data_IF_179107661107
#
_entry.id   IF_179107661107
#
_cell.length_a   1.000
_cell.length_b   1.000
_cell.length_c   1.000
_cell.angle_alpha   90.00
_cell.angle_beta   90.00
_cell.angle_gamma   90.00
#
_symmetry.space_group_name_H-M   'P 1'
#
loop_
_entity.id
_entity.type
_entity.pdbx_description
1 polymer ?
#
# COMPACT_ATOMS: atom_id res chain seq x y z
N UNK A 1 0.74 -1.54 20.71
CA UNK A 1 0.30 -1.67 19.39
C UNK A 1 1.18 -1.07 18.57
N UNK A 2 1.41 -1.62 17.12
CA UNK A 2 2.48 -0.51 15.98
C UNK A 2 1.49 -0.43 14.89
N UNK A 3 1.80 0.61 14.46
CA UNK A 3 1.90 0.21 12.71
C UNK A 3 3.22 0.94 11.70
N UNK A 4 3.70 -0.26 11.29
CA UNK A 4 4.80 0.20 10.27
C UNK A 4 4.11 0.42 9.47
N UNK A 5 4.30 2.32 9.16
CA UNK A 5 3.61 2.40 7.69
C UNK A 5 5.03 3.39 6.94
N UNK A 6 6.41 3.24 7.38
CA UNK A 6 7.46 3.19 7.05
C UNK A 6 8.34 2.82 5.70
N UNK A 7 8.09 3.44 4.62
CA UNK A 7 8.89 2.86 3.12
C UNK A 7 9.41 4.17 1.73
N UNK A 8 10.45 3.64 1.08
CA UNK A 8 10.49 4.52 0.09
C UNK A 8 9.41 3.55 -1.20
N UNK A 9 8.48 3.99 -1.73
CA UNK A 9 7.62 3.88 -2.17
C UNK A 9 7.28 4.03 -4.24
N UNK A 10 8.12 5.14 -4.03
CA UNK A 10 8.77 5.20 -5.48
C UNK A 10 9.52 4.59 -6.17
N UNK A 11 8.75 3.80 -7.37
CA UNK A 11 9.43 2.94 -8.12
C UNK A 11 10.55 3.39 -9.00
N UNK A 12 10.62 4.39 -9.42
CA UNK A 12 12.38 4.96 -10.30
C UNK A 12 12.84 5.26 -9.47
N UNK A 13 12.86 5.88 -8.19
CA UNK A 13 13.79 6.05 -6.87
C UNK A 13 14.03 5.22 -6.56
N UNK A 14 13.30 3.87 -6.04
CA UNK A 14 14.20 2.77 -6.16
C UNK A 14 15.11 1.74 -7.08
N UNK A 15 14.52 2.00 -8.25
CA UNK A 15 15.33 1.23 -9.26
C UNK A 15 16.84 2.33 -9.78
N UNK A 16 16.48 3.72 -9.37
CA UNK A 16 17.77 4.27 -9.32
C UNK A 16 18.90 4.67 -8.09
N UNK A 17 17.88 4.25 -6.87
CA UNK A 17 19.08 4.16 -5.85
C UNK A 17 18.63 3.03 -4.98
N UNK A 18 19.18 1.44 -5.29
CA UNK A 18 18.47 -0.24 -4.62
C UNK A 18 19.01 0.08 -3.58
N UNK A 19 20.28 0.76 -3.19
CA UNK A 19 20.47 0.36 -1.53
C UNK A 19 19.86 1.25 -0.52
N UNK A 20 19.50 2.41 -1.02
CA UNK A 20 18.62 3.37 0.22
C UNK A 20 17.01 2.61 0.43
N UNK A 21 16.52 1.58 -1.20
CA UNK A 21 15.08 1.37 -0.78
C UNK A 21 15.45 -0.22 0.02
N UNK A 22 16.76 -1.09 0.00
CA UNK A 22 16.62 -2.07 0.27
C UNK A 22 17.05 -1.83 1.90
N UNK A 23 17.52 -1.15 2.17
CA UNK A 23 17.86 -0.48 4.09
C UNK A 23 16.70 -0.13 4.55
N UNK A 24 16.05 1.02 3.51
CA UNK A 24 14.64 1.62 4.30
C UNK A 24 13.53 0.17 4.92
N UNK A 25 13.70 -0.35 3.86
CA UNK A 25 12.09 -1.26 3.30
C UNK A 25 12.54 -2.62 3.91
N UNK A 26 13.76 -2.77 3.62
CA UNK A 26 13.59 -4.23 4.23
C UNK A 26 14.67 -4.24 5.84
N UNK A 27 15.99 -3.63 6.08
CA UNK A 27 16.47 -3.38 7.09
C UNK A 27 15.89 -2.66 8.02
N UNK A 28 14.56 -1.71 7.54
CA UNK A 28 14.12 -0.52 7.94
C UNK A 28 12.90 -1.76 9.06
N UNK A 29 12.57 -2.55 8.37
CA UNK A 29 11.58 -3.50 8.49
C UNK A 29 12.29 -4.63 10.10
N UNK A 30 13.22 -5.23 8.91
CA UNK A 30 14.17 -5.91 10.64
C UNK A 30 14.25 -5.27 11.75
N UNK A 31 14.47 -4.05 11.65
CA UNK A 31 15.06 -2.96 12.65
C UNK A 31 13.94 -3.27 13.81
N UNK A 32 12.15 -2.74 13.01
CA UNK A 32 11.15 -2.32 13.58
C UNK A 32 10.40 -3.68 14.57
N UNK A 33 10.57 -5.03 14.08
CA UNK A 33 10.64 -6.35 14.35
C UNK A 33 11.28 -6.71 15.75
N UNK A 34 12.90 -6.52 15.65
CA UNK A 34 13.62 -6.39 16.77
C UNK A 34 12.96 -6.05 17.94
N UNK A 35 12.98 -4.41 17.90
CA UNK A 35 12.39 -3.28 18.51
C UNK A 35 11.11 -3.46 19.12
N UNK A 36 10.16 -4.27 18.35
CA UNK A 36 8.74 -4.62 18.85
C UNK A 36 8.76 -5.52 19.65
N UNK A 37 9.70 -6.79 19.78
CA UNK A 37 10.03 -7.93 20.05
C UNK A 37 10.51 -7.50 21.38
N UNK A 38 11.68 -7.04 21.23
CA UNK A 38 12.40 -6.30 22.50
C UNK A 38 11.70 -5.27 23.75
N UNK A 39 10.58 -4.84 22.93
CA UNK A 39 10.10 -3.93 24.22
C UNK A 39 8.40 -4.67 24.61
N UNK A 40 8.10 -5.82 23.89
CA UNK A 40 7.20 -6.46 24.28
C UNK A 40 5.69 -6.07 23.70
N UNK A 41 5.87 -5.67 22.31
CA UNK A 41 4.86 -5.20 21.68
C UNK A 41 4.02 -6.11 21.77
N UNK A 42 2.40 -5.85 22.00
CA UNK A 42 1.82 -7.15 21.85
C UNK A 42 1.13 -7.49 20.48
N UNK A 43 1.28 -6.44 19.48
CA UNK A 43 0.27 -6.27 18.07
C UNK A 43 1.09 -5.68 17.22
N UNK A 44 1.12 -5.84 15.99
CA UNK A 44 1.80 -5.09 15.17
C UNK A 44 1.71 -5.18 13.95
N UNK A 45 0.76 -4.41 12.94
CA UNK A 45 0.66 -4.47 11.87
C UNK A 45 1.48 -3.97 10.74
N UNK A 46 2.35 -4.24 9.64
CA UNK A 46 3.12 -3.65 8.94
C UNK A 46 2.10 -3.25 7.48
N UNK A 47 2.22 -2.17 6.82
CA UNK A 47 1.61 -1.71 6.01
C UNK A 47 2.06 -2.38 4.28
N UNK A 48 1.49 -3.16 3.47
CA UNK A 48 2.54 -3.54 1.94
C UNK A 48 1.45 -3.18 1.12
N UNK A 49 1.73 -3.48 0.13
CA UNK A 49 1.03 -3.18 -1.38
C UNK A 49 0.44 -3.95 -2.37
N UNK A 50 0.29 -4.03 -3.56
CA UNK A 50 -0.32 -4.73 -4.47
C UNK A 50 0.92 -5.51 -5.21
N UNK A 51 1.92 -4.47 -5.26
CA UNK A 51 2.82 -4.38 -5.59
C UNK A 51 4.32 -5.55 -5.12
N UNK A 52 4.01 -6.16 -4.22
CA UNK A 52 4.50 -6.84 -2.88
C UNK A 52 3.73 -8.48 -3.74
N UNK A 53 2.97 -8.38 -4.63
CA UNK A 53 2.27 -9.58 -5.49
C UNK A 53 3.05 -10.14 -6.52
N UNK A 54 3.95 -11.02 -6.63
CA UNK A 54 5.00 -11.32 -8.25
C UNK A 54 5.42 -10.11 -9.19
N UNK A 55 6.51 -9.38 -7.74
CA UNK A 55 7.16 -8.13 -7.99
C UNK A 55 8.18 -8.18 -9.20
N UNK A 56 7.52 -7.04 -9.88
CA UNK A 56 8.46 -7.04 -11.75
C UNK A 56 9.20 -5.54 -11.01
N UNK A 57 9.71 -4.97 -10.03
CA UNK A 57 10.11 -4.00 -10.10
C UNK A 57 11.04 -3.97 -8.57
N UNK A 58 11.90 -3.17 -8.29
CA UNK A 58 12.45 -3.38 -7.13
C UNK A 58 11.66 -3.24 -5.67
N UNK A 59 10.94 -1.59 -5.55
CA UNK A 59 9.64 -1.54 -4.57
C UNK A 59 9.32 -2.66 -3.95
N UNK A 60 8.69 -3.10 -5.10
CA UNK A 60 8.23 -4.45 -5.14
C UNK A 60 8.53 -5.79 -4.13
N UNK A 61 9.66 -6.15 -4.81
CA UNK A 61 10.24 -7.22 -4.15
C UNK A 61 10.97 -6.91 -3.15
N UNK A 62 11.49 -5.74 -2.36
CA UNK A 62 11.38 -5.07 -1.24
C UNK A 62 10.25 -5.06 0.27
N UNK A 63 9.18 -4.82 -1.03
CA UNK A 63 7.88 -5.06 0.35
C UNK A 63 7.56 -6.47 0.28
N UNK A 64 7.77 -7.16 -0.75
CA UNK A 64 7.64 -8.97 -0.44
C UNK A 64 8.39 -9.32 0.74
N UNK A 65 10.09 -9.12 0.24
CA UNK A 65 10.58 -9.24 1.56
C UNK A 65 10.44 -8.68 2.91
N UNK A 66 9.98 -7.61 2.73
CA UNK A 66 9.39 -7.14 3.88
C UNK A 66 8.04 -7.87 4.93
N UNK A 67 7.06 -8.17 3.99
CA UNK A 67 6.10 -9.01 4.33
C UNK A 67 6.28 -10.25 4.87
N UNK A 68 7.81 -11.15 4.12
CA UNK A 68 7.85 -12.60 4.49
C UNK A 68 8.75 -11.97 5.78
N UNK A 69 9.52 -11.32 6.31
CA UNK A 69 10.08 -10.77 7.34
C UNK A 69 9.05 -10.47 8.38
N UNK A 70 7.96 -9.96 8.47
CA UNK A 70 6.71 -9.81 9.27
C UNK A 70 6.02 -10.76 9.42
N UNK A 71 5.56 -11.57 8.69
CA UNK A 71 4.96 -12.71 9.02
C UNK A 71 5.76 -13.88 9.87
N UNK A 72 7.03 -13.61 9.38
CA UNK A 72 8.04 -14.79 9.67
C UNK A 72 8.12 -14.65 11.22
N UNK A 73 8.36 -13.07 11.46
CA UNK A 73 8.77 -12.69 13.02
C UNK A 73 7.86 -13.27 13.71
N UNK A 74 7.00 -14.09 13.89
CA UNK A 74 6.05 -14.64 15.29
C UNK A 74 6.67 -15.58 15.87
N UNK A 75 7.14 -16.30 14.75
CA UNK A 75 8.61 -17.70 15.04
C UNK A 75 9.83 -17.16 16.24
N UNK A 76 9.64 -15.46 16.45
CA UNK A 76 11.14 -15.67 17.05
C UNK A 76 10.47 -14.43 18.55
N UNK A 77 9.20 -14.50 18.36
CA UNK A 77 8.22 -13.85 19.58
C UNK A 77 8.27 -14.71 20.77
N UNK A 78 8.36 -16.12 20.73
CA UNK A 78 8.46 -17.19 21.71
C UNK A 78 6.67 -17.17 22.01
N UNK A 79 6.48 -17.84 22.95
CA UNK A 79 4.94 -18.34 23.47
C UNK A 79 4.51 -16.78 24.65
N UNK A 80 5.06 -15.57 24.70
CA UNK A 80 4.68 -14.61 25.29
C UNK A 80 4.83 -13.29 23.93
N UNK A 81 4.59 -13.88 23.12
CA UNK A 81 5.45 -12.94 21.95
C UNK A 81 4.17 -11.74 21.53
N UNK A 82 5.08 -10.99 20.90
CA UNK A 82 4.59 -10.09 19.63
C UNK A 82 3.94 -10.76 18.54
N UNK A 83 2.56 -10.39 18.00
CA UNK A 83 1.86 -10.80 17.04
C UNK A 83 2.13 -10.01 15.83
N UNK A 84 2.52 -10.65 14.59
CA UNK A 84 2.96 -9.35 13.60
C UNK A 84 1.98 -10.07 12.45
N UNK A 85 0.90 -9.26 11.55
CA UNK A 85 0.64 -9.24 10.19
C UNK A 85 0.76 -8.15 9.56
N UNK A 86 0.41 -8.87 8.15
CA UNK A 86 0.19 -7.48 6.69
C UNK A 86 -0.95 -7.33 6.36
N UNK A 87 -1.13 -6.24 6.50
CA UNK A 87 -2.24 -5.53 5.47
C UNK A 87 -2.04 -5.22 4.17
N UNK A 88 -2.38 -6.11 3.18
CA UNK A 88 -1.67 -5.47 1.90
C UNK A 88 -3.13 -4.63 1.11
N UNK A 89 -2.90 -3.59 0.32
CA UNK A 89 -3.69 -2.89 -0.43
C UNK A 89 -3.35 -2.15 -2.11
N UNK A 90 -4.08 -1.89 -2.19
CA UNK A 90 -3.69 -1.20 -3.69
C UNK A 90 -3.68 0.46 -3.42
N UNK A 91 -4.06 0.90 -4.76
CA UNK A 91 -3.67 2.52 -5.24
C UNK A 91 -4.50 3.16 -3.81
N UNK A 92 -3.51 3.80 -2.90
CA UNK A 92 -4.94 5.16 -1.83
C UNK A 92 -4.79 6.18 -2.71
N UNK A 93 -5.79 7.15 -2.52
CA UNK A 93 -6.11 8.44 -3.30
C UNK A 93 -5.59 9.35 -2.97
N UNK A 94 -5.42 10.04 -3.83
CA UNK A 94 -4.62 11.44 -3.89
C UNK A 94 -3.76 11.38 -2.95
N UNK A 95 -2.71 10.14 -2.69
CA UNK A 95 -1.21 9.76 -2.13
C UNK A 95 -0.49 10.54 -2.93
N UNK A 96 0.35 11.28 -2.19
CA UNK A 96 1.85 11.78 -2.89
C UNK A 96 2.52 10.98 -3.69
N UNK A 97 2.51 11.82 -5.21
CA UNK A 97 3.51 11.44 -5.91
C UNK A 97 2.39 10.46 -6.68
N UNK A 98 0.79 10.21 -6.30
CA UNK A 98 0.06 9.01 -7.69
C UNK A 98 -0.77 9.86 -8.36
N UNK A 99 -0.98 9.33 -9.50
CA UNK A 99 -2.08 9.92 -10.57
C UNK A 99 -2.77 11.35 -10.50
N UNK A 100 -3.81 10.91 -9.66
CA UNK A 100 -4.47 11.92 -9.25
C UNK A 100 -3.95 13.51 -9.17
N UNK A 101 -3.14 13.82 -8.01
CA UNK A 101 -2.45 14.98 -8.51
C UNK A 101 -1.61 15.46 -9.72
N UNK A 102 -1.28 14.54 -10.05
CA UNK A 102 -0.66 14.53 -11.24
C UNK A 102 -1.53 14.74 -12.54
N UNK A 103 -2.72 14.50 -12.76
CA UNK A 103 -3.62 14.60 -13.79
C UNK A 103 -4.49 15.87 -13.28
N UNK A 104 -4.55 16.26 -12.27
CA UNK A 104 -5.34 17.52 -11.72
C UNK A 104 -4.24 18.60 -11.63
N UNK A 105 -2.95 18.63 -11.99
CA UNK A 105 -1.84 19.98 -12.05
C UNK A 105 -2.05 19.81 -13.42
N UNK A 106 -2.48 18.83 -14.55
CA UNK A 106 -2.07 19.08 -15.76
C UNK A 106 -3.80 19.61 -16.27
N UNK A 107 -4.57 19.10 -15.57
CA UNK A 107 -5.75 20.78 -15.88
C UNK A 107 -5.60 21.26 -15.59
N UNK A 108 -4.99 22.05 -14.09
CA UNK A 108 -4.82 23.46 -13.89
C UNK A 108 -3.91 24.36 -14.69
N UNK A 109 -2.88 23.32 -15.29
CA UNK A 109 -1.87 24.14 -16.01
C UNK A 109 -2.54 24.07 -17.76
N UNK A 110 -3.39 24.06 -18.35
CA UNK A 110 -4.49 23.79 -19.62
C UNK A 110 -3.84 22.79 -20.36
N UNK A 111 -3.08 21.82 -19.74
CA UNK A 111 -2.95 20.48 -21.01
C UNK A 111 -4.39 20.19 -21.95
N UNK A 112 -3.74 20.14 -23.40
CA UNK A 112 -4.54 19.72 -24.39
C UNK A 112 -4.88 18.47 -24.72
N UNK A 113 -3.97 17.75 -23.74
CA UNK A 113 -4.23 16.14 -23.96
C UNK A 113 -3.57 15.67 -22.04
N UNK A 114 -4.16 14.14 -22.23
CA UNK A 114 -4.05 13.65 -20.83
C UNK A 114 -2.90 12.62 -20.88
N UNK A 115 -1.57 12.23 -20.46
CA UNK A 115 -0.81 11.34 -20.99
C UNK A 115 -1.55 10.07 -20.33
N UNK A 116 -1.99 8.50 -20.42
CA UNK A 116 -1.66 7.42 -19.84
C UNK A 116 -1.22 6.35 -20.57
N UNK A 117 -0.40 5.70 -20.02
CA UNK A 117 0.59 4.67 -19.85
C UNK A 117 0.30 3.59 -20.83
N UNK A 118 -1.27 3.23 -20.72
CA UNK A 118 -2.06 2.20 -21.58
C UNK A 118 -3.32 2.24 -21.52
N UNK A 119 -3.76 2.03 -22.51
CA UNK A 119 -5.64 2.28 -22.54
C UNK A 119 -6.68 1.12 -21.91
N UNK A 120 -5.46 -0.25 -21.72
CA UNK A 120 -5.97 -1.49 -21.01
C UNK A 120 -6.08 -1.61 -19.07
N UNK A 121 -5.31 -0.72 -18.51
CA UNK A 121 -4.38 -0.37 -17.36
C UNK A 121 -5.25 -0.53 -16.66
N UNK A 122 -5.45 -1.21 -15.65
CA UNK A 122 -6.19 -1.29 -14.43
C UNK A 122 -5.55 -1.05 -13.23
N UNK A 123 -6.18 -0.73 -12.46
CA UNK A 123 -5.95 -0.46 -10.60
C UNK A 123 -6.63 -0.47 -9.74
N UNK A 124 -6.20 -1.37 -8.61
CA UNK A 124 -6.94 -1.73 -7.22
C UNK A 124 -7.30 0.20 -6.62
N UNK A 125 -8.26 0.52 -6.15
CA UNK A 125 -8.50 1.94 -5.35
C UNK A 125 -9.72 1.90 -4.22
N UNK A 126 -8.35 2.31 -3.25
CA UNK A 126 -9.04 2.70 -1.93
C UNK A 126 -8.77 3.85 -1.66
N UNK A 127 -9.86 4.35 -0.63
CA UNK A 127 -9.57 5.99 0.16
C UNK A 127 -8.51 5.81 1.45
N UNK A 128 -8.22 6.59 1.58
CA UNK A 128 -7.50 6.64 2.70
C UNK A 128 -8.00 6.23 3.96
N UNK A 129 -9.45 6.36 3.91
CA UNK A 129 -10.22 6.27 5.48
C UNK A 129 -10.33 4.65 5.24
N UNK A 130 -10.62 4.03 4.53
CA UNK A 130 -10.59 2.80 4.06
C UNK A 130 -9.83 1.60 4.42
N UNK A 131 -8.15 2.32 4.00
CA UNK A 131 -7.06 1.92 4.80
C UNK A 131 -6.67 1.96 5.90
N UNK A 132 -7.33 2.68 6.68
CA UNK A 132 -6.88 2.75 8.17
C UNK A 132 -7.96 1.74 8.49
N UNK A 133 -8.96 1.96 8.31
CA UNK A 133 -9.98 1.12 8.72
C UNK A 133 -9.40 -0.31 8.55
N UNK A 134 -9.44 -0.71 7.97
CA UNK A 134 -8.26 -2.49 7.18
C UNK A 134 -7.36 -2.25 8.15
N UNK A 135 -6.86 -1.70 8.88
CA UNK A 135 -5.51 -1.79 9.78
C UNK A 135 -5.98 -2.10 10.69
N UNK A 136 -7.33 -0.93 11.78
CA UNK A 136 -8.12 -1.40 13.14
C UNK A 136 -8.63 -2.61 12.51
N UNK A 137 -9.45 -2.84 11.78
CA UNK A 137 -9.57 -4.24 11.65
C UNK A 137 -8.40 -5.50 11.47
N UNK A 138 -7.59 -5.62 11.02
CA UNK A 138 -6.47 -6.16 10.93
C UNK A 138 -6.16 -6.22 12.26
N UNK A 139 -5.78 -5.26 13.25
CA UNK A 139 -5.57 -5.52 14.70
C UNK A 139 -6.55 -6.58 15.56
N UNK A 140 -7.84 -6.21 14.82
CA UNK A 140 -9.37 -7.40 15.94
C UNK A 140 -9.07 -8.35 15.22
N UNK A 141 -8.67 -8.87 14.55
CA UNK A 141 -8.65 -10.20 13.49
C UNK A 141 -7.29 -10.87 13.82
N UNK A 142 -6.55 -10.56 13.70
CA UNK A 142 -5.00 -10.70 13.38
C UNK A 142 -5.31 -12.16 14.72
N UNK A 143 -4.10 -13.28 14.22
CA UNK A 143 -3.62 -14.44 14.84
C UNK A 143 -2.08 -14.32 15.17
N UNK A 144 -1.58 -13.60 13.81
CA UNK A 144 -0.54 -13.83 13.49
C UNK A 144 0.17 -13.93 12.60
N UNK A 145 0.79 -13.66 11.49
CA UNK A 145 1.35 -14.34 10.42
C UNK A 145 0.88 -13.91 9.27
N UNK A 146 -0.41 -13.57 8.97
CA UNK A 146 -1.67 -13.49 8.23
C UNK A 146 -1.39 -12.24 7.31
N UNK A 147 -1.61 -12.45 5.76
CA UNK A 147 -1.50 -11.31 4.98
C UNK A 147 -2.88 -10.40 5.01
N UNK A 148 -3.53 -9.75 5.52
CA UNK A 148 -5.24 -9.67 5.35
C UNK A 148 -5.07 -8.70 3.67
N UNK A 149 -5.89 -8.58 3.18
CA UNK A 149 -6.22 -8.33 1.25
C UNK A 149 -8.15 -7.83 1.38
N UNK A 150 -7.88 -6.56 1.34
CA UNK A 150 -9.28 -6.31 1.06
C UNK A 150 -10.03 -6.21 -0.14
N UNK A 151 -11.23 -6.86 -0.18
CA UNK A 151 -12.26 -6.54 -1.53
C UNK A 151 -12.51 -5.48 -1.81
N UNK A 152 -12.16 -4.44 -2.49
CA UNK A 152 -12.01 -3.48 -2.98
C UNK A 152 -12.17 -3.29 -4.64
N UNK A 153 -13.07 -2.10 -4.97
CA UNK A 153 -13.31 -1.76 -6.36
C UNK A 153 -11.73 -1.51 -7.09
N UNK A 154 -12.09 -2.08 -8.54
CA UNK A 154 -10.79 -1.33 -9.25
C UNK A 154 -11.67 -0.69 -10.31
N UNK A 155 -10.54 0.26 -10.98
CA UNK A 155 -10.51 1.46 -11.85
C UNK A 155 -9.71 1.48 -13.23
N UNK A 156 -10.27 1.64 -14.47
CA UNK A 156 -9.27 2.00 -15.52
C UNK A 156 -9.37 3.40 -15.11
N UNK A 157 -7.57 3.38 -16.10
CA UNK A 157 -6.62 4.61 -15.93
C UNK A 157 -7.70 5.50 -16.98
N UNK A 158 -7.81 5.56 -18.34
CA UNK A 158 -8.89 5.51 -19.00
C UNK A 158 -10.01 6.64 -18.21
N UNK A 159 -11.41 5.98 -17.42
CA UNK A 159 -11.93 6.25 -16.57
C UNK A 159 -12.06 7.61 -15.56
N UNK A 160 -10.55 7.18 -15.13
CA UNK A 160 -10.16 8.13 -14.09
C UNK A 160 -9.56 9.42 -14.76
N UNK A 161 -9.23 9.30 -15.76
CA UNK A 161 -8.89 10.08 -16.89
C UNK A 161 -10.18 11.26 -17.42
N UNK A 162 -11.06 10.44 -17.63
CA UNK A 162 -12.15 11.43 -17.66
C UNK A 162 -12.51 12.01 -16.33
N UNK A 163 -12.63 10.87 -15.55
CA UNK A 163 -13.45 11.60 -13.85
C UNK A 163 -12.61 13.04 -14.00
N UNK A 164 -11.00 12.99 -14.10
CA UNK A 164 -10.26 14.21 -13.62
C UNK A 164 -10.49 15.58 -15.22
N UNK A 165 -10.51 15.03 -16.32
CA UNK A 165 -10.49 15.99 -17.49
C UNK A 165 -11.75 15.71 -18.44
N UNK A 166 -12.81 16.09 -17.93
CA UNK A 166 -13.92 15.03 -18.86
C UNK A 166 -13.97 15.73 -20.40
N UNK A 167 -13.89 15.06 -21.26
CA UNK A 167 -13.94 15.26 -22.25
C UNK A 167 -11.69 15.32 -23.44
N UNK A 168 -11.14 15.77 -22.62
CA UNK A 168 -10.03 15.86 -22.67
C UNK A 168 -9.22 14.52 -23.39
N UNK A 169 -8.77 14.77 -25.06
CA UNK A 169 -8.27 13.72 -25.67
C UNK A 169 -6.75 12.73 -24.49
N UNK A 170 -7.18 11.79 -24.53
CA UNK A 170 -6.10 10.77 -24.30
C UNK A 170 -4.90 10.77 -25.37
N UNK A 171 -3.68 10.58 -24.69
CA UNK A 171 -2.26 10.25 -25.13
C UNK A 171 -1.65 9.61 -25.03
N UNK A 172 -1.46 7.92 -25.35
CA UNK A 172 -0.75 6.39 -24.73
C UNK A 172 0.53 6.86 -25.10
N UNK A 173 1.44 7.23 -23.58
CA UNK A 173 3.17 7.22 -23.64
C UNK A 173 3.68 5.76 -23.70
N UNK A 174 3.12 4.79 -23.39
CA UNK A 174 3.55 3.31 -23.42
C UNK A 174 3.78 3.03 -21.61
N UNK A 175 3.96 1.57 -21.59
CA UNK A 175 3.94 1.15 -20.33
C UNK A 175 5.51 1.74 -19.79
N UNK A 176 6.11 1.85 -18.83
CA UNK A 176 7.31 2.22 -18.15
C UNK A 176 7.98 1.12 -17.72
N UNK A 177 9.15 1.14 -17.55
CA UNK A 177 10.34 -0.42 -17.06
C UNK A 177 9.07 -0.56 -15.31
N UNK A 178 8.95 -1.53 -14.99
CA UNK A 178 8.80 -1.90 -13.75
C UNK A 178 6.87 -1.40 -13.71
N UNK A 179 6.22 -1.36 -14.78
CA UNK A 179 4.95 -1.08 -14.06
C UNK A 179 4.19 -2.38 -14.95
N UNK A 180 3.12 -2.76 -13.95
CA UNK A 180 1.78 -4.06 -14.31
C UNK A 180 1.20 -3.32 -15.23
N UNK A 181 0.46 -4.00 -16.23
CA UNK A 181 -0.63 -3.65 -16.75
C UNK A 181 -1.66 -3.60 -15.80
N UNK A 182 -2.07 -4.36 -15.01
CA UNK A 182 -2.87 -5.48 -13.93
C UNK A 182 -2.35 -5.26 -12.72
N UNK A 183 -2.94 -5.08 -11.90
CA UNK A 183 -2.27 -5.33 -10.69
C UNK A 183 -2.83 -6.94 -10.16
N UNK A 184 -2.19 -7.19 -9.25
CA UNK A 184 -2.60 -8.34 -8.26
C UNK A 184 -2.28 -8.47 -6.94
N UNK A 185 -3.30 -8.87 -6.36
CA UNK A 185 -3.45 -8.52 -4.57
C UNK A 185 -2.99 -10.66 -4.07
N UNK A 186 -3.76 -11.34 -5.06
CA UNK A 186 -3.74 -12.78 -4.36
C UNK A 186 -3.41 -13.03 -5.33
N UNK A 187 -1.90 -13.23 -5.51
CA UNK A 187 -1.54 -14.70 -6.51
C UNK A 187 -1.95 -15.94 -6.69
N UNK A 188 -2.31 -16.52 -7.75
CA UNK A 188 -2.80 -17.77 -8.01
C UNK A 188 -1.95 -19.04 -7.29
N UNK A 189 -0.52 -18.64 -7.44
CA UNK A 189 0.94 -19.51 -6.26
C UNK A 189 0.40 -19.88 -5.24
N UNK A 190 -0.21 -18.58 -4.17
CA UNK A 190 -1.18 -18.64 -2.93
C UNK A 190 -2.22 -19.05 -2.81
N UNK A 191 -3.06 -19.77 -4.02
CA UNK A 191 -4.33 -20.18 -3.36
C UNK A 191 -4.23 -20.94 -2.94
N UNK A 192 -3.64 -21.47 -2.73
CA UNK A 192 -4.10 -23.29 -1.52
C UNK A 192 -3.48 -22.06 0.30
N UNK A 193 -3.57 -21.39 0.17
CA UNK A 193 -2.93 -20.76 1.40
C UNK A 193 -3.90 -19.48 1.53
N UNK A 194 -4.68 -19.04 0.51
CA UNK A 194 -5.85 -18.29 0.56
C UNK A 194 -7.09 -18.19 1.04
N UNK A 195 -7.52 -18.02 1.91
CA UNK A 195 -9.07 -17.88 2.59
C UNK A 195 -9.83 -16.76 2.31
N UNK A 196 -11.24 -17.21 2.07
CA UNK A 196 -12.13 -15.88 1.43
C UNK A 196 -13.07 -15.66 2.62
N UNK A 197 -13.13 -14.25 3.00
CA UNK A 197 -13.96 -13.66 4.06
C UNK A 197 -15.19 -12.93 3.63
N UNK A 198 -16.20 -12.48 4.31
CA UNK A 198 -16.84 -11.81 3.55
C UNK A 198 -16.01 -10.30 3.25
N UNK A 199 -15.45 -9.67 3.57
CA UNK A 199 -15.10 -8.04 3.19
C UNK A 199 -13.55 -8.06 2.88
N UNK A 200 -12.96 -9.60 3.09
CA UNK A 200 -11.27 -9.78 2.88
C UNK A 200 -10.76 -10.90 2.40
N UNK A 201 -9.73 -10.73 1.63
CA UNK A 201 -9.47 -12.49 1.84
C UNK A 201 -7.65 -12.41 2.99
N UNK A 202 -7.82 -13.57 3.45
CA UNK A 202 -6.61 -14.14 4.21
C UNK A 202 -5.61 -14.68 3.23
N UNK A 203 -4.44 -14.48 3.04
CA UNK A 203 -3.13 -15.23 3.07
C UNK A 203 -2.66 -15.51 4.22
N UNK A 204 -2.73 -16.89 4.51
CA UNK A 204 -2.32 -17.50 5.96
C UNK A 204 -0.56 -18.08 5.72
N UNK A 205 -0.01 -18.03 6.63
CA UNK A 205 1.55 -18.71 6.80
C UNK A 205 1.77 -19.70 6.35
N UNK A 206 2.61 -19.73 5.51
CA UNK A 206 3.11 -21.16 5.00
C UNK A 206 3.72 -22.40 6.33
N UNK A 207 3.90 -21.42 7.17
CA UNK A 207 4.68 -22.57 8.09
C UNK A 207 4.01 -21.47 9.50
N UNK A 208 3.79 -22.04 10.89
CA UNK A 208 3.28 -21.84 11.95
C UNK A 208 4.07 -22.62 13.30
N UNK A 209 5.37 -22.16 14.12
CA UNK A 209 5.95 -22.50 15.13
C UNK A 209 5.41 -22.16 16.25
N UNK A 210 4.44 -20.75 16.33
CA UNK A 210 4.07 -20.19 17.34
C UNK A 210 2.69 -20.57 18.08
N UNK A 211 1.86 -21.40 17.28
CA UNK A 211 0.67 -21.45 18.05
C UNK A 211 0.36 -22.77 16.91
N UNK A 212 -0.90 -23.14 17.28
CA UNK A 212 -1.68 -24.28 16.67
C UNK A 212 -3.47 -23.31 16.49
N UNK A 213 -3.30 -22.41 15.25
CA UNK A 213 -4.20 -21.67 15.06
C UNK A 213 -5.21 -21.86 14.13
N UNK A 214 -6.75 -21.94 14.05
CA UNK A 214 -7.73 -22.52 12.67
C UNK A 214 -7.63 -20.75 12.36
N UNK A 215 -7.02 -20.46 11.48
CA UNK A 215 -7.04 -19.10 10.25
C UNK A 215 -8.39 -19.51 10.03
N UNK A 216 -9.04 -20.68 9.81
CA UNK A 216 -10.56 -20.46 8.98
C UNK A 216 -11.51 -19.60 9.78
N UNK A 217 -11.38 -19.38 10.92
CA UNK A 217 -11.97 -18.37 12.09
C UNK A 217 -10.99 -17.42 12.40
N UNK A 218 -11.07 -15.88 12.34
CA UNK A 218 -10.63 -14.75 12.69
C UNK A 218 -10.69 -14.64 14.01
N UNK A 219 -9.51 -13.28 14.28
CA UNK A 219 -10.16 -13.05 16.01
C UNK A 219 -11.21 -12.43 16.42
N UNK A 220 -12.42 -11.89 15.56
CA UNK A 220 -13.64 -11.77 15.48
C UNK A 220 -15.02 -12.87 15.49
N UNK A 221 -14.22 -13.93 15.17
CA UNK A 221 -15.08 -15.15 15.41
C UNK A 221 -15.63 -15.66 13.92
N UNK A 222 -15.38 -14.86 12.74
CA UNK A 222 -15.95 -14.36 11.62
C UNK A 222 -15.18 -16.14 10.58
N UNK A 223 -15.93 -16.62 9.90
CA UNK A 223 -15.49 -17.87 9.50
C UNK A 223 -15.47 -17.36 7.83
N UNK A 224 -13.82 -17.69 7.80
CA UNK A 224 -13.52 -17.85 6.02
C UNK A 224 -13.17 -19.01 5.02
N UNK A 225 -13.30 -19.10 4.09
CA UNK A 225 -13.77 -20.27 3.22
C UNK A 225 -12.02 -20.31 2.72
N UNK A 226 -11.80 -21.96 2.15
CA UNK A 226 -10.93 -21.93 1.30
C UNK A 226 -11.27 -21.35 -0.13
N UNK A 227 -10.40 -20.61 -0.79
CA UNK A 227 -10.38 -19.87 -2.46
C UNK A 227 -10.42 -21.79 -2.88
N UNK A 228 -11.46 -21.26 -4.47
CA UNK A 228 -10.84 -22.29 -5.33
C UNK A 228 -9.61 -22.57 -5.94
N UNK A 229 -9.06 -23.40 -6.01
CA UNK A 229 -7.99 -23.78 -7.25
C UNK A 229 -7.58 -23.03 -8.23
N UNK A 230 -6.65 -22.23 -8.73
CA UNK A 230 -6.50 -20.96 -9.71
C UNK A 230 -7.03 -19.63 -9.66
N UNK A 231 -7.50 -19.40 -8.05
CA UNK A 231 -7.95 -18.35 -7.66
C UNK A 231 -6.72 -17.30 -7.64
N UNK A 232 -7.22 -16.15 -8.47
CA UNK A 232 -6.47 -15.06 -8.54
C UNK A 232 -7.46 -13.66 -8.01
N UNK A 233 -6.73 -13.11 -7.40
CA UNK A 233 -7.60 -11.27 -7.13
C UNK A 233 -6.77 -10.21 -7.65
N UNK A 234 -7.77 -9.97 -8.97
CA UNK A 234 -6.48 -9.12 -9.92
C UNK A 234 -7.47 -7.85 -10.20
N UNK A 235 -6.64 -7.02 -10.26
CA UNK A 235 -7.59 -5.41 -11.22
C UNK A 235 -7.90 -5.87 -12.07
N UNK A 236 -8.01 -6.69 -13.62
CA UNK A 236 -8.75 -6.52 -14.39
C UNK A 236 -9.78 -7.78 -14.35
N UNK A 237 -9.62 -8.37 -13.37
CA UNK A 237 -10.74 -9.32 -13.29
C UNK A 237 -11.78 -9.04 -12.16
N UNK A 238 -11.42 -8.70 -11.11
CA UNK A 238 -12.26 -7.80 -10.46
C UNK A 238 -13.86 -7.42 -10.66
N UNK A 239 -14.97 -8.40 -9.86
CA UNK A 239 -16.17 -8.22 -10.27
C UNK A 239 -16.73 -6.20 -10.38
N UNK A 240 -15.93 -5.70 -9.30
CA UNK A 240 -16.40 -4.25 -8.72
C UNK A 240 -15.68 -3.69 -9.17
N UNK A 241 -15.75 -2.53 -10.97
CA UNK A 241 -15.60 -1.62 -11.00
C UNK A 241 -15.87 -0.52 -10.82
N UNK A 242 -15.39 0.52 -10.46
CA UNK A 242 -15.61 1.79 -10.54
C UNK A 242 -16.38 2.32 -11.93
N UNK A 243 -16.79 3.15 -11.63
CA UNK A 243 -18.12 4.23 -13.16
C UNK A 243 -16.96 5.52 -13.02
N UNK A 244 -17.30 6.37 -14.22
CA UNK A 244 -16.41 7.84 -14.45
C UNK A 244 -17.01 8.28 -12.87
N UNK A 245 -18.17 8.40 -12.90
CA UNK A 245 -19.04 9.27 -11.92
C UNK A 245 -18.58 9.29 -10.11
N UNK A 246 -18.48 7.72 -10.06
CA UNK A 246 -17.56 7.42 -8.44
C UNK A 246 -16.63 7.44 -8.09
N UNK A 247 -15.60 7.82 -9.33
CA UNK A 247 -13.98 7.79 -9.35
C UNK A 247 -14.15 9.96 -9.38
N UNK A 248 -14.78 10.45 -10.07
CA UNK A 248 -15.13 11.98 -9.90
C UNK A 248 -15.16 12.29 -8.27
N UNK A 249 -16.78 11.68 -7.57
CA UNK A 249 -16.89 11.91 -6.34
C UNK A 249 -15.83 12.05 -5.64
N UNK A 250 -15.69 10.10 -5.39
CA UNK A 250 -14.59 10.06 -4.67
C UNK A 250 -12.96 11.04 -4.31
N UNK A 251 -12.57 11.68 -6.07
CA UNK A 251 -11.63 12.14 -6.07
C UNK A 251 -11.98 14.04 -5.73
N UNK A 252 -13.37 14.14 -5.75
CA UNK A 252 -13.45 15.55 -5.37
C UNK A 252 -13.49 14.95 -3.33
N UNK A 253 -14.00 14.53 -2.70
CA UNK A 253 -13.58 14.39 -1.40
C UNK A 253 -12.53 13.95 -1.01
N UNK A 254 -11.64 13.33 -1.63
CA UNK A 254 -10.24 13.19 -0.99
C UNK A 254 -9.19 14.81 -1.14
N UNK A 255 -9.80 15.50 -2.33
CA UNK A 255 -9.38 16.39 -2.35
C UNK A 255 -9.28 18.02 -1.15
N UNK A 256 -10.73 17.89 -0.73
CA UNK A 256 -10.76 18.78 0.58
C UNK A 256 -10.58 18.57 2.11
N UNK A 257 -9.58 16.75 2.09
CA UNK A 257 -9.64 16.05 3.27
C UNK A 257 -8.01 16.65 3.44
N UNK A 258 -7.65 17.19 2.45
CA UNK A 258 -5.65 17.56 2.27
C UNK A 258 -5.82 18.71 4.02
N UNK A 259 -5.05 18.81 4.70
CA UNK A 259 -4.73 19.75 5.65
C UNK A 259 -3.70 20.73 5.18
N UNK A 260 -4.13 22.05 4.80
CA UNK A 260 -3.63 23.34 4.48
C UNK A 260 -2.10 23.16 5.49
N UNK A 261 -1.02 23.07 4.74
CA UNK A 261 0.52 22.78 5.55
C UNK A 261 0.58 23.31 6.28
N UNK A 262 1.50 22.54 7.10
CA UNK A 262 2.36 23.51 8.41
C UNK A 262 2.95 24.45 7.16
N UNK A 263 2.60 25.35 7.76
CA UNK A 263 4.02 26.84 7.41
C UNK A 263 5.07 26.41 8.31
N UNK A 264 5.77 26.06 7.22
CA UNK A 264 7.17 26.66 8.48
C UNK A 264 7.23 28.29 8.99
N UNK A 265 7.06 28.31 9.94
CA UNK A 265 8.05 29.80 10.93
C UNK A 265 9.29 29.59 10.19
N UNK A 266 9.90 30.59 9.54
CA UNK A 266 11.41 31.12 9.40
C UNK A 266 11.13 31.57 10.88
N UNK A 267 12.52 30.81 11.49
CA UNK A 267 12.64 32.04 12.31
C UNK A 267 13.78 32.77 11.60
N UNK A 268 13.60 33.71 12.23
CA UNK A 268 14.54 35.39 10.79
C UNK A 268 15.56 35.50 12.72
N UNK A 269 16.83 34.82 12.69
CA UNK A 269 18.03 35.02 12.95
C UNK A 269 18.55 36.72 13.26
N UNK A 270 18.92 37.38 13.36
CA UNK A 270 18.52 38.75 13.94
C UNK A 270 20.44 38.63 13.48
N UNK A 271 20.64 39.57 12.45
CA UNK A 271 22.26 39.87 12.26
C UNK A 271 22.31 40.70 13.30
N UNK A 272 23.40 40.15 14.29
CA UNK A 272 24.05 41.46 14.90
C UNK A 272 25.46 41.86 14.76
N UNK A 273 24.96 43.01 14.18
CA UNK A 273 27.02 43.61 13.55
C UNK A 273 27.36 43.87 14.50
N UNK A 274 29.03 43.18 14.98
CA UNK A 274 30.10 43.73 15.18
C UNK A 274 31.47 44.10 14.34
N UNK A 275 31.51 45.26 14.56
CA UNK A 275 32.62 45.63 13.68
C UNK A 275 34.04 45.47 15.20
N UNK A 276 35.14 45.33 14.21
CA UNK A 276 36.13 45.95 14.64
C UNK A 276 37.21 44.75 15.42
N UNK A 277 38.80 44.88 15.01
CA UNK A 277 39.62 45.80 14.51
C UNK A 277 40.54 44.51 14.90
N UNK A 278 41.82 44.45 14.19
CA UNK A 278 43.41 44.68 14.19
C UNK A 278 44.16 43.77 15.21
N UNK A 279 44.82 42.35 14.77
CA UNK A 279 46.05 42.68 14.47
C UNK A 279 46.84 41.11 13.26
#
# INVERSE_FOLDING_TARGET
>A
IVVHAAALKQVPAAEYNPDECIKTNINGAMNVINACIDNGIEKVIALSTDKAALPCNLYGATKLASDKLFTAANNMGGAAGTRFSVVRYGNVIGSRGSVVPFFEKLVKEGATQIPITDTRMTRFWITLDQAIDLVFEGFERMHGGEIFVPKIPSMRVTDLAEAIAPGVPHKVIGIRPGEKLHELMCPEESAHETLEFRNHFVITPATTYFGDFDYSVDGKGERGQPVEEGFEYKSSTNPHFLTVEELRDLCSVSASAVPVGFSGQKSQTSEGTASKSVH
#
